data_IF_826242057350
#
_entry.id   IF_826242057350
#
_cell.length_a   1.000
_cell.length_b   1.000
_cell.length_c   1.000
_cell.angle_alpha   90.00
_cell.angle_beta   90.00
_cell.angle_gamma   90.00
#
_symmetry.space_group_name_H-M   'P 1'
#
loop_
_entity.id
_entity.type
_entity.pdbx_description
1 polymer ?
#
# COMPACT_ATOMS: atom_id res chain seq x y z
N UNK A 1 -22.44 25.92 8.83
CA UNK A 1 -20.77 25.47 8.84
C UNK A 1 -21.04 24.34 9.91
N UNK A 2 -21.32 22.92 9.40
CA UNK A 2 -21.85 21.51 9.67
C UNK A 2 -21.06 20.47 9.41
N UNK A 3 -20.90 20.78 8.32
CA UNK A 3 -20.34 19.34 7.14
C UNK A 3 -19.33 18.81 7.51
N UNK A 4 -18.24 19.56 8.54
CA UNK A 4 -16.72 19.10 8.42
C UNK A 4 -16.62 17.76 9.74
N UNK A 5 -18.02 17.68 10.68
CA UNK A 5 -18.10 16.88 11.39
C UNK A 5 -18.17 15.37 10.53
N UNK A 6 -18.97 15.20 9.35
CA UNK A 6 -19.34 14.34 9.08
C UNK A 6 -18.08 13.08 8.36
N UNK A 7 -18.23 12.11 8.36
CA UNK A 7 -17.34 10.88 7.93
C UNK A 7 -17.34 10.86 6.52
N UNK A 8 -16.04 11.32 6.18
CA UNK A 8 -15.77 11.35 4.33
C UNK A 8 -15.77 12.55 3.75
N UNK A 9 -16.21 13.75 4.64
CA UNK A 9 -15.69 15.71 4.40
C UNK A 9 -14.14 15.32 3.98
N UNK A 10 -14.04 16.34 2.45
CA UNK A 10 -12.73 16.78 2.24
C UNK A 10 -12.41 18.01 2.99
N UNK A 11 -11.21 18.23 3.90
CA UNK A 11 -10.89 19.49 4.45
C UNK A 11 -10.54 20.29 2.79
N UNK A 12 -10.63 21.18 3.10
CA UNK A 12 -10.44 22.62 1.45
C UNK A 12 -9.20 23.51 2.63
N UNK A 13 -9.09 24.23 1.63
CA UNK A 13 -8.11 25.29 1.75
C UNK A 13 -8.46 25.80 3.46
N UNK A 14 -9.24 26.31 3.34
CA UNK A 14 -10.10 26.81 4.81
C UNK A 14 -9.65 25.85 5.87
N UNK A 15 -10.18 24.74 6.02
CA UNK A 15 -9.26 23.46 6.60
C UNK A 15 -7.79 23.92 7.36
N UNK A 16 -6.89 23.63 5.86
CA UNK A 16 -5.74 24.02 6.03
C UNK A 16 -5.43 25.26 6.67
N UNK A 17 -5.94 26.16 6.57
CA UNK A 17 -5.10 27.58 7.41
C UNK A 17 -5.94 27.69 8.92
N UNK A 18 -7.35 27.17 9.13
CA UNK A 18 -7.92 27.49 10.27
C UNK A 18 -6.38 26.28 11.00
N UNK A 19 -6.02 24.95 10.53
CA UNK A 19 -4.94 24.38 11.07
C UNK A 19 -4.12 25.27 11.48
N UNK A 20 -2.86 25.77 10.56
CA UNK A 20 -1.84 26.72 10.66
C UNK A 20 -2.05 27.37 11.96
N UNK A 21 -3.36 28.17 11.83
CA UNK A 21 -3.47 29.20 12.70
C UNK A 21 -3.87 28.12 14.64
N UNK A 22 -4.08 27.27 14.31
CA UNK A 22 -4.57 26.32 15.48
C UNK A 22 -3.13 25.68 16.18
N UNK A 23 -2.41 24.99 15.15
CA UNK A 23 -1.49 24.58 15.31
C UNK A 23 -0.20 25.48 15.71
N UNK A 24 0.07 26.87 15.36
CA UNK A 24 1.12 28.34 14.89
C UNK A 24 1.79 27.94 14.50
N UNK A 25 1.77 27.28 13.52
CA UNK A 25 2.65 26.44 12.44
C UNK A 25 2.36 26.68 11.02
N UNK A 26 3.68 26.98 10.35
CA UNK A 26 3.60 27.06 8.65
C UNK A 26 2.86 25.83 8.06
N UNK A 27 1.92 25.63 7.50
CA UNK A 27 1.81 24.67 6.62
C UNK A 27 2.04 24.67 5.16
N UNK A 28 3.02 24.44 4.30
CA UNK A 28 3.18 24.34 2.77
C UNK A 28 2.54 23.17 2.09
N UNK A 29 1.66 23.15 0.86
CA UNK A 29 0.59 22.48 0.66
C UNK A 29 2.03 22.39 -1.30
N UNK A 30 2.22 21.11 -1.89
CA UNK A 30 2.97 21.24 -2.66
C UNK A 30 1.71 20.56 -3.63
N UNK A 31 0.95 21.44 -5.10
CA UNK A 31 -0.03 21.39 -6.02
C UNK A 31 0.37 21.64 -7.27
N UNK A 32 0.34 21.47 -8.40
CA UNK A 32 0.79 21.95 -9.62
C UNK A 32 1.99 22.12 -9.48
N UNK A 33 2.66 21.59 -9.37
CA UNK A 33 4.63 21.99 -9.61
C UNK A 33 4.83 23.08 -8.75
N UNK A 34 3.80 23.96 -7.71
CA UNK A 34 4.45 24.60 -6.96
C UNK A 34 4.07 24.44 -5.36
N UNK A 35 4.57 25.23 -4.30
CA UNK A 35 4.25 25.70 -2.78
C UNK A 35 3.62 26.46 -2.40
N UNK A 36 2.79 26.68 -2.10
CA UNK A 36 1.50 27.49 -1.31
C UNK A 36 1.80 27.38 0.00
N UNK A 37 1.89 28.38 0.43
CA UNK A 37 2.27 28.27 2.27
C UNK A 37 0.72 28.93 2.74
N UNK A 38 0.36 28.19 3.88
CA UNK A 38 -0.70 28.67 4.66
C UNK A 38 -0.11 29.61 5.90
N UNK A 39 -0.40 30.49 6.54
CA UNK A 39 0.66 30.94 7.34
C UNK A 39 -0.83 31.47 8.68
N UNK A 40 -0.32 31.14 10.13
CA UNK A 40 -1.23 31.99 10.80
C UNK A 40 -1.15 33.13 11.08
N UNK A 41 0.11 33.97 10.29
CA UNK A 41 0.04 35.40 9.96
C UNK A 41 -0.94 35.95 9.23
N UNK A 42 -1.63 34.96 8.44
CA UNK A 42 -2.53 35.49 7.34
C UNK A 42 -3.60 35.71 8.02
N UNK A 43 -4.01 35.44 9.50
CA UNK A 43 -5.53 35.25 10.16
C UNK A 43 -4.88 36.55 11.17
N UNK A 44 -4.26 36.13 11.92
CA UNK A 44 -3.56 37.49 12.93
C UNK A 44 -2.15 37.36 12.59
N UNK A 45 -1.54 38.65 12.76
CA UNK A 45 -0.40 39.00 12.40
C UNK A 45 0.83 39.23 13.93
N UNK A 46 0.09 39.03 14.56
CA UNK A 46 0.71 38.86 16.19
C UNK A 46 1.03 37.76 17.16
N UNK A 47 0.49 36.67 15.73
CA UNK A 47 0.90 35.56 16.55
C UNK A 47 1.92 34.94 15.93
N UNK A 48 2.98 34.50 17.63
CA UNK A 48 4.22 33.42 17.59
C UNK A 48 4.04 32.30 16.46
N UNK A 49 4.57 32.26 15.08
CA UNK A 49 4.85 31.09 14.83
C UNK A 49 5.99 30.34 14.54
N UNK A 50 6.11 28.88 14.87
CA UNK A 50 6.93 28.24 15.25
C UNK A 50 7.93 28.10 13.92
N UNK A 51 9.28 27.91 14.44
CA UNK A 51 10.15 27.80 13.05
C UNK A 51 10.44 26.84 12.11
N UNK A 52 9.35 25.66 12.87
CA UNK A 52 9.35 24.33 12.30
C UNK A 52 7.58 24.41 11.42
N UNK A 53 7.83 24.06 10.04
CA UNK A 53 6.95 24.27 9.10
C UNK A 53 6.13 22.61 8.96
N UNK A 54 4.86 22.10 8.50
CA UNK A 54 4.62 21.12 7.86
C UNK A 54 4.08 21.08 6.20
N UNK A 55 5.05 20.30 5.75
CA UNK A 55 4.81 20.10 4.07
C UNK A 55 3.94 18.97 3.81
N UNK A 56 3.11 19.30 2.93
CA UNK A 56 2.07 18.13 2.10
C UNK A 56 2.18 18.20 1.07
N UNK A 57 1.73 17.01 0.34
CA UNK A 57 2.07 17.13 -0.94
C UNK A 57 0.48 16.64 -1.40
N UNK A 58 -0.33 17.30 -2.95
CA UNK A 58 -1.40 17.72 -2.61
C UNK A 58 -1.34 16.52 -4.23
N UNK A 59 -2.01 15.54 -4.31
CA UNK A 59 -2.33 14.81 -5.52
C UNK A 59 -3.27 14.81 -6.21
N UNK A 60 -2.95 15.61 -7.14
CA UNK A 60 -3.95 15.87 -8.10
C UNK A 60 -4.83 15.46 -8.69
N UNK A 61 -5.07 14.59 -8.63
CA UNK A 61 -5.99 13.39 -9.31
C UNK A 61 -7.25 12.74 -7.90
N UNK A 62 -7.17 12.80 -6.72
CA UNK A 62 -7.41 12.11 -5.61
C UNK A 62 -7.83 13.05 -4.53
N UNK A 63 -7.94 14.47 -4.67
CA UNK A 63 -7.94 15.39 -3.43
C UNK A 63 -7.22 14.87 -2.36
N UNK A 64 -6.04 14.08 -2.30
CA UNK A 64 -5.51 13.58 -1.30
C UNK A 64 -3.99 14.27 -0.88
N UNK A 65 -3.94 14.46 0.36
CA UNK A 65 -2.68 15.12 0.90
C UNK A 65 -1.45 14.32 1.30
N UNK A 66 -0.10 13.96 1.18
CA UNK A 66 0.53 13.29 1.62
C UNK A 66 1.49 13.96 2.43
N UNK A 67 2.50 13.44 3.40
CA UNK A 67 2.91 14.46 4.13
C UNK A 67 4.29 14.10 4.09
N UNK A 68 5.30 15.09 3.89
CA UNK A 68 6.33 15.49 3.30
C UNK A 68 7.31 15.52 4.05
N UNK A 69 8.42 14.16 4.32
CA UNK A 69 9.25 14.40 5.65
C UNK A 69 10.88 15.14 5.04
N UNK A 70 11.10 15.68 3.97
CA UNK A 70 12.30 16.40 3.71
C UNK A 70 11.73 17.09 2.72
N UNK A 71 12.28 17.67 2.35
CA UNK A 71 12.14 18.72 0.65
C UNK A 71 13.92 19.43 0.41
N UNK A 72 14.25 19.02 -0.39
CA UNK A 72 15.82 19.16 -0.72
C UNK A 72 15.77 20.12 -1.19
N UNK A 73 16.32 21.46 -0.50
CA UNK A 73 16.79 22.74 -1.20
C UNK A 73 18.20 22.98 -1.94
N UNK A 74 17.86 23.09 -3.36
CA UNK A 74 19.02 23.46 -4.25
C UNK A 74 19.56 24.54 -3.45
N UNK A 75 20.25 24.91 -2.60
CA UNK A 75 21.62 25.61 -2.31
C UNK A 75 22.73 25.61 -3.20
N UNK A 76 22.44 26.39 -4.61
CA UNK A 76 23.93 26.50 -5.24
C UNK A 76 25.02 27.34 -4.42
N UNK A 77 25.95 26.58 -4.18
CA UNK A 77 27.18 27.13 -3.77
C UNK A 77 27.87 26.22 -3.99
N UNK A 78 28.66 26.07 -4.63
CA UNK A 78 29.68 25.16 -5.19
C UNK A 78 30.74 24.07 -4.14
N UNK A 79 31.41 23.21 -4.47
CA UNK A 79 32.32 21.79 -4.27
C UNK A 79 32.30 21.31 -5.43
N UNK A 80 33.36 20.87 -6.30
CA UNK A 80 33.67 20.37 -7.43
C UNK A 80 33.16 19.08 -7.68
N UNK A 81 32.57 18.65 -9.26
CA UNK A 81 32.49 17.19 -9.93
C UNK A 81 34.15 16.84 -9.52
N UNK A 82 33.46 15.51 -9.01
CA UNK A 82 33.23 14.06 -9.70
C UNK A 82 32.40 13.41 -9.34
N UNK A 83 31.76 12.79 -10.95
CA UNK A 83 30.79 12.17 -10.87
C UNK A 83 31.01 10.66 -10.56
N UNK A 84 30.38 9.74 -9.81
CA UNK A 84 29.38 8.52 -9.97
C UNK A 84 28.00 8.26 -9.77
N UNK A 85 27.61 8.33 -10.76
CA UNK A 85 25.91 7.62 -11.15
C UNK A 85 25.04 6.88 -9.51
N UNK A 86 24.43 7.82 -9.34
CA UNK A 86 22.95 7.39 -8.44
C UNK A 86 22.16 6.75 -9.22
N UNK A 87 22.26 4.79 -9.24
CA UNK A 87 21.16 3.93 -9.35
C UNK A 87 20.41 3.26 -7.96
N UNK A 88 19.46 3.84 -7.98
CA UNK A 88 18.32 3.07 -7.73
C UNK A 88 18.32 2.98 -6.19
N UNK A 89 17.70 4.11 -5.33
CA UNK A 89 17.44 3.80 -3.70
C UNK A 89 16.02 2.45 -3.29
N UNK A 90 16.02 1.85 -3.68
CA UNK A 90 15.48 0.77 -3.37
C UNK A 90 16.03 0.32 -2.22
N UNK A 91 15.97 0.99 -1.13
CA UNK A 91 16.36 0.51 0.45
C UNK A 91 16.36 1.09 1.27
N UNK A 92 15.03 1.49 2.32
CA UNK A 92 14.68 2.32 3.40
C UNK A 92 14.61 1.35 4.29
N UNK A 93 15.52 0.56 5.25
CA UNK A 93 15.71 0.32 6.10
C UNK A 93 15.11 1.43 7.44
N UNK A 94 13.95 1.35 7.69
CA UNK A 94 13.20 2.09 8.74
C UNK A 94 13.51 1.82 10.32
N UNK A 95 14.73 2.19 10.82
CA UNK A 95 15.17 1.98 12.35
C UNK A 95 14.62 3.35 12.89
N UNK A 96 13.60 2.49 13.79
CA UNK A 96 12.90 3.63 14.49
C UNK A 96 13.18 2.88 15.92
N UNK A 97 14.31 3.67 16.85
CA UNK A 97 14.51 3.00 18.01
C UNK A 97 15.66 4.44 18.44
N UNK A 98 15.34 5.64 18.75
CA UNK A 98 15.45 6.20 19.33
C UNK A 98 14.42 7.52 20.30
N UNK A 99 14.19 7.23 20.91
CA UNK A 99 13.58 8.35 21.91
C UNK A 99 14.21 7.39 23.43
N UNK A 100 14.88 8.67 24.26
CA UNK A 100 15.95 8.20 25.28
C UNK A 100 17.55 8.45 25.17
N UNK A 101 18.32 9.20 24.71
CA UNK A 101 19.00 9.89 25.50
C UNK A 101 19.81 11.20 25.79
N UNK A 102 19.29 12.30 26.57
CA UNK A 102 20.07 12.99 26.95
C UNK A 102 21.15 12.62 27.54
N UNK A 103 22.01 13.29 27.39
CA UNK A 103 23.17 13.65 27.86
C UNK A 103 24.67 14.46 27.21
N UNK A 104 25.20 15.99 27.71
CA UNK A 104 26.04 16.49 27.30
C UNK A 104 27.65 15.80 27.32
N UNK A 105 28.27 15.68 26.44
CA UNK A 105 29.68 16.71 26.83
C UNK A 105 30.08 16.98 25.51
N UNK A 106 30.42 18.23 25.44
CA UNK A 106 31.17 19.06 24.25
C UNK A 106 32.72 18.21 24.85
N UNK A 107 33.33 17.88 23.90
CA UNK A 107 34.62 17.99 24.15
C UNK A 107 35.49 18.12 22.65
N UNK A 108 35.31 19.52 21.76
CA UNK A 108 36.42 19.80 20.79
C UNK A 108 37.85 18.73 21.26
N UNK A 109 38.55 17.77 20.12
CA UNK A 109 39.14 16.97 20.07
C UNK A 109 39.93 17.09 18.57
N UNK A 110 40.93 18.22 17.57
CA UNK A 110 41.36 18.00 16.96
C UNK A 110 41.87 16.51 16.72
N UNK A 111 42.07 15.63 15.21
CA UNK A 111 42.70 14.95 14.67
C UNK A 111 41.94 14.23 13.40
N UNK A 112 42.18 15.52 12.04
CA UNK A 112 41.47 14.71 10.67
C UNK A 112 42.30 14.20 10.00
N UNK A 113 43.24 12.88 10.72
CA UNK A 113 44.00 11.95 9.75
C UNK A 113 43.27 10.82 10.41
N UNK A 114 42.46 10.38 11.34
CA UNK A 114 42.11 8.70 11.84
C UNK A 114 40.67 8.38 11.43
N UNK A 115 39.80 9.20 10.55
CA UNK A 115 38.47 8.29 10.12
C UNK A 115 38.33 7.79 9.30
N UNK A 116 38.79 7.90 8.18
CA UNK A 116 38.10 6.62 7.52
C UNK A 116 38.02 5.29 7.47
N UNK A 117 39.04 4.78 8.71
CA UNK A 117 39.40 3.44 8.56
C UNK A 117 38.88 2.83 9.94
N UNK A 118 38.07 4.28 10.57
CA UNK A 118 37.25 3.36 11.90
C UNK A 118 35.77 3.30 11.03
N UNK A 119 35.46 3.81 10.05
CA UNK A 119 34.23 4.16 9.74
C UNK A 119 33.98 2.70 9.10
N UNK A 120 34.38 2.33 8.41
CA UNK A 120 34.70 1.00 7.96
C UNK A 120 35.16 -0.30 8.59
N UNK A 121 35.78 -0.20 9.65
CA UNK A 121 35.72 -1.05 10.07
C UNK A 121 34.38 -1.53 11.35
N UNK A 122 33.64 -0.25 11.76
CA UNK A 122 32.43 -0.21 12.04
C UNK A 122 31.16 -0.66 11.07
N UNK A 123 31.34 -0.29 10.01
CA UNK A 123 30.19 -1.21 8.76
C UNK A 123 30.62 -2.08 8.71
N UNK A 124 32.12 -2.83 8.59
CA UNK A 124 32.63 -4.68 8.48
C UNK A 124 31.65 -5.27 9.98
N UNK A 125 31.92 -4.57 11.16
CA UNK A 125 31.16 -5.00 12.21
C UNK A 125 30.05 -5.14 12.22
N UNK A 126 29.40 -4.12 11.58
CA UNK A 126 27.63 -4.03 11.35
C UNK A 126 27.26 -5.02 10.41
N UNK A 127 27.61 -5.62 9.45
CA UNK A 127 27.73 -6.37 8.37
C UNK A 127 28.09 -7.64 8.97
N UNK A 128 29.06 -7.83 9.84
CA UNK A 128 28.89 -9.25 10.06
C UNK A 128 27.93 -10.02 11.40
N UNK A 129 27.68 -8.16 12.21
CA UNK A 129 26.38 -8.61 12.80
C UNK A 129 25.21 -9.17 12.58
N UNK A 130 24.71 -8.64 11.40
CA UNK A 130 23.95 -8.93 10.80
C UNK A 130 24.04 -10.51 9.91
N UNK A 131 24.81 -10.56 9.52
CA UNK A 131 25.30 -12.24 8.94
C UNK A 131 24.89 -13.52 10.63
N UNK A 132 25.60 -13.30 11.57
CA UNK A 132 25.41 -14.00 12.40
C UNK A 132 23.95 -13.74 13.18
N UNK A 133 23.19 -12.65 12.60
CA UNK A 133 21.42 -12.68 12.90
C UNK A 133 20.92 -13.50 12.42
N UNK A 134 21.55 -14.05 10.99
CA UNK A 134 21.14 -14.19 9.72
C UNK A 134 20.72 -15.87 10.14
N UNK A 135 22.25 -15.76 10.88
CA UNK A 135 22.39 -17.39 10.27
C UNK A 135 21.71 -17.82 11.93
N UNK A 136 21.95 -17.08 12.88
CA UNK A 136 20.86 -17.50 14.13
C UNK A 136 19.37 -17.80 13.96
N UNK A 137 18.98 -16.72 13.25
CA UNK A 137 17.55 -17.07 12.84
C UNK A 137 16.88 -17.88 11.68
N UNK A 138 18.32 -18.65 10.85
CA UNK A 138 17.89 -20.00 9.73
C UNK A 138 17.90 -20.66 11.04
N UNK A 139 18.81 -21.28 12.05
CA UNK A 139 19.56 -22.14 12.59
C UNK A 139 19.01 -22.82 14.10
N UNK A 140 18.25 -21.22 14.63
CA UNK A 140 17.20 -21.29 15.72
C UNK A 140 15.75 -21.39 15.26
N UNK A 141 15.07 -22.36 15.42
CA UNK A 141 13.73 -22.52 15.22
C UNK A 141 13.00 -21.53 16.07
N UNK A 142 13.34 -21.55 17.48
CA UNK A 142 12.91 -20.61 18.62
C UNK A 142 12.87 -19.36 18.70
N UNK A 143 14.21 -18.68 18.17
CA UNK A 143 14.45 -17.20 18.03
C UNK A 143 13.60 -17.01 16.86
N UNK A 144 13.37 -17.42 15.98
CA UNK A 144 12.42 -17.87 14.43
C UNK A 144 11.29 -17.23 14.91
N UNK A 145 10.95 -18.34 15.66
CA UNK A 145 8.80 -18.20 16.03
C UNK A 145 9.22 -17.34 17.18
N UNK A 146 9.80 -16.87 18.12
CA UNK A 146 9.86 -15.54 18.99
C UNK A 146 9.86 -14.13 18.08
N UNK A 147 10.31 -14.10 17.19
CA UNK A 147 10.92 -12.85 15.47
C UNK A 147 9.28 -12.82 15.10
N UNK A 148 8.84 -14.00 14.44
CA UNK A 148 7.43 -13.98 14.13
C UNK A 148 6.09 -13.93 14.61
N UNK A 149 6.38 -14.48 16.07
CA UNK A 149 5.40 -13.41 17.56
C UNK A 149 5.42 -12.52 17.47
N UNK A 150 6.41 -11.48 18.21
CA UNK A 150 6.45 -10.22 18.08
C UNK A 150 5.98 -9.87 16.55
N UNK A 151 6.55 -9.86 15.91
CA UNK A 151 6.05 -9.07 14.34
C UNK A 151 4.91 -9.36 13.98
N UNK A 152 3.85 -10.19 14.36
CA UNK A 152 2.28 -10.53 14.89
C UNK A 152 1.90 -9.73 15.51
N UNK A 153 2.33 -9.71 16.47
CA UNK A 153 1.70 -8.92 17.72
C UNK A 153 2.03 -7.60 17.71
N UNK A 154 2.92 -6.82 17.52
CA UNK A 154 3.27 -5.54 16.34
C UNK A 154 2.12 -5.44 15.64
N UNK A 155 2.16 -6.31 14.41
CA UNK A 155 0.40 -6.21 13.67
C UNK A 155 -0.47 -5.85 13.73
N UNK A 156 -0.83 -6.21 15.05
CA UNK A 156 -2.27 -6.44 15.97
C UNK A 156 -2.86 -5.45 16.87
N UNK A 157 -1.44 -5.34 17.63
CA UNK A 157 -1.94 -4.21 18.30
C UNK A 157 -1.12 -2.41 18.31
N UNK A 158 -0.55 -2.45 17.12
CA UNK A 158 -0.47 -1.08 16.47
C UNK A 158 -1.21 -0.67 14.96
N UNK A 159 -2.09 -0.42 15.45
CA UNK A 159 -2.86 0.14 13.57
C UNK A 159 -2.20 0.94 13.24
N UNK A 160 -1.24 1.84 13.25
CA UNK A 160 -1.21 2.88 12.56
C UNK A 160 0.41 1.92 11.96
N UNK A 161 1.18 1.20 12.33
CA UNK A 161 1.78 -0.11 11.80
C UNK A 161 1.12 -0.64 10.67
N UNK A 162 -0.19 -1.39 11.12
CA UNK A 162 -0.95 -2.19 10.44
C UNK A 162 -1.26 -1.41 9.25
N UNK A 163 -2.34 -0.35 9.80
CA UNK A 163 -2.17 0.50 8.20
C UNK A 163 -1.28 0.69 7.08
N UNK A 164 -0.66 1.16 7.51
CA UNK A 164 1.14 1.76 6.80
C UNK A 164 1.45 0.43 6.22
N UNK A 165 1.43 -0.84 6.69
CA UNK A 165 1.87 -1.66 6.16
C UNK A 165 1.06 -2.58 5.33
N UNK A 166 -0.40 -2.49 5.04
CA UNK A 166 -1.11 -2.36 4.05
C UNK A 166 -1.26 -1.38 3.29
N UNK A 167 -1.09 -0.20 3.33
CA UNK A 167 -0.78 0.99 2.52
C UNK A 167 0.35 0.84 1.42
N UNK A 168 1.45 0.40 1.95
CA UNK A 168 2.74 0.23 1.24
C UNK A 168 2.46 -1.45 0.36
N UNK A 169 1.77 -2.33 1.03
CA UNK A 169 1.44 -3.54 0.15
C UNK A 169 0.54 -3.29 -0.81
N UNK A 170 -0.88 -1.96 -0.75
CA UNK A 170 -1.29 -1.89 -1.52
C UNK A 170 -1.14 -0.77 -3.07
N UNK A 171 0.28 -0.07 -2.55
CA UNK A 171 0.90 0.55 -3.47
C UNK A 171 1.52 -0.40 -4.02
N UNK A 172 2.73 -1.10 -3.47
CA UNK A 172 3.50 -2.36 -4.09
C UNK A 172 2.51 -2.80 -5.55
N UNK A 173 1.00 -3.10 -4.87
CA UNK A 173 0.83 -4.22 -6.02
C UNK A 173 -0.35 -3.17 -7.39
N UNK A 174 -0.41 -2.05 -6.91
CA UNK A 174 -1.12 -0.95 -7.98
C UNK A 174 0.15 -1.04 -8.79
N UNK A 175 0.92 -0.56 -8.37
CA UNK A 175 2.43 0.57 -9.08
C UNK A 175 3.54 -0.38 -9.92
N UNK A 176 3.59 -1.97 -9.43
CA UNK A 176 4.79 -2.70 -9.90
C UNK A 176 3.90 -3.98 -10.70
N UNK A 177 3.65 -3.71 -11.97
CA UNK A 177 2.87 -5.10 -12.45
C UNK A 177 4.12 -6.22 -11.91
N UNK A 178 5.07 -6.57 -11.99
CA UNK A 178 5.82 -7.67 -12.43
C UNK A 178 5.64 -8.48 -10.85
N UNK A 179 5.03 -7.63 -9.94
CA UNK A 179 4.84 -8.00 -8.65
C UNK A 179 3.65 -8.63 -8.69
N UNK A 180 2.65 -8.07 -8.92
CA UNK A 180 0.88 -8.24 -9.09
C UNK A 180 0.85 -9.69 -9.92
N UNK A 181 1.53 -9.76 -11.22
CA UNK A 181 1.63 -10.96 -12.10
C UNK A 181 1.85 -12.22 -11.20
N UNK A 182 3.16 -11.54 -10.38
CA UNK A 182 4.09 -13.07 -9.80
C UNK A 182 2.54 -13.32 -8.66
N UNK A 183 2.13 -12.61 -7.68
CA UNK A 183 1.34 -12.94 -7.25
C UNK A 183 -0.31 -13.27 -7.52
N UNK A 184 -0.08 -13.04 -8.85
CA UNK A 184 -1.89 -13.91 -9.52
C UNK A 184 -1.25 -15.16 -9.75
N UNK A 185 0.03 -15.45 -10.21
CA UNK A 185 0.49 -17.03 -10.83
C UNK A 185 0.59 -17.85 -9.88
N UNK A 186 1.35 -17.18 -8.78
CA UNK A 186 1.34 -17.94 -7.35
C UNK A 186 0.04 -18.56 -7.17
N UNK A 187 -0.99 -17.49 -7.01
CA UNK A 187 -2.23 -17.75 -6.89
C UNK A 187 -3.19 -18.96 -8.33
N UNK A 188 -2.66 -18.49 -8.98
CA UNK A 188 -3.31 -19.89 -10.09
C UNK A 188 -2.33 -21.22 -9.91
N UNK A 189 -1.50 -21.23 -9.59
CA UNK A 189 -0.53 -21.98 -9.19
C UNK A 189 -1.06 -23.33 -8.16
N UNK A 190 -1.26 -22.38 -6.84
CA UNK A 190 -1.96 -23.21 -5.61
C UNK A 190 -3.39 -23.34 -6.05
N UNK A 191 -4.06 -22.48 -6.86
CA UNK A 191 -5.70 -23.48 -7.14
C UNK A 191 -5.35 -24.73 -7.81
N UNK A 192 -4.19 -24.32 -8.74
CA UNK A 192 -4.16 -26.09 -9.89
C UNK A 192 -3.20 -27.21 -8.62
N UNK A 193 -2.86 -26.85 -7.59
CA UNK A 193 -2.10 -28.41 -7.39
C UNK A 193 -2.56 -28.11 -5.13
N UNK A 194 -3.10 -26.85 -4.98
CA UNK A 194 -3.28 -27.35 -3.09
C UNK A 194 -4.99 -27.51 -3.26
N UNK A 195 -5.65 -28.67 -3.35
CA UNK A 195 -6.90 -29.24 -2.93
C UNK A 195 -7.41 -28.29 -2.19
N UNK A 196 -7.23 -28.50 -1.00
CA UNK A 196 -7.78 -27.69 0.28
C UNK A 196 -8.22 -26.11 -0.29
N UNK A 197 -6.91 -25.30 -0.92
CA UNK A 197 -7.12 -24.22 -1.54
C UNK A 197 -7.88 -23.85 -1.99
N UNK A 198 -8.22 -24.69 -3.09
CA UNK A 198 -9.03 -24.93 -4.33
C UNK A 198 -11.18 -25.30 -3.59
N UNK A 199 -11.22 -26.23 -3.10
CA UNK A 199 -12.34 -26.11 -2.06
C UNK A 199 -12.57 -24.82 -1.19
N UNK A 200 -12.09 -24.77 -0.45
CA UNK A 200 -12.03 -23.48 0.04
C UNK A 200 -12.62 -21.69 -0.75
N UNK A 201 -11.67 -21.84 -2.17
CA UNK A 201 -12.18 -20.57 -2.77
C UNK A 201 -13.47 -21.04 -3.69
N UNK A 202 -14.27 -22.56 -3.49
CA UNK A 202 -14.93 -22.79 -4.58
C UNK A 202 -16.03 -22.58 -3.13
N UNK A 203 -16.10 -22.50 -2.04
CA UNK A 203 -17.14 -22.68 -1.53
C UNK A 203 -17.16 -21.20 -1.04
N UNK A 204 -16.06 -20.24 -0.77
CA UNK A 204 -16.02 -18.43 -1.03
C UNK A 204 -16.58 -17.80 -1.94
N UNK A 205 -16.81 -18.41 -3.36
CA UNK A 205 -16.77 -17.92 -4.52
C UNK A 205 -18.74 -18.15 -4.12
N UNK A 206 -19.38 -19.77 -3.87
CA UNK A 206 -20.51 -19.95 -4.01
C UNK A 206 -20.78 -18.90 -2.54
N UNK A 207 -20.58 -18.45 -1.70
CA UNK A 207 -21.21 -17.84 -0.79
C UNK A 207 -21.46 -16.48 -1.24
N UNK A 208 -20.07 -15.82 -1.75
CA UNK A 208 -20.20 -14.57 -2.44
C UNK A 208 -21.40 -14.34 -3.03
N UNK A 209 -21.59 -15.10 -3.88
CA UNK A 209 -22.82 -15.05 -5.37
C UNK A 209 -24.31 -15.13 -4.42
N UNK A 210 -24.23 -15.85 -3.23
CA UNK A 210 -25.61 -16.57 -2.28
C UNK A 210 -26.29 -14.94 -1.50
N UNK A 211 -24.88 -14.52 -1.23
CA UNK A 211 -25.19 -13.30 -0.46
C UNK A 211 -24.88 -12.10 -0.85
N UNK A 212 -23.84 -11.71 -1.45
CA UNK A 212 -23.79 -10.33 -2.24
C UNK A 212 -24.44 -10.51 -3.54
N UNK A 213 -25.83 -9.56 -3.02
CA UNK A 213 -26.32 -9.40 -4.38
C UNK A 213 -25.78 -8.48 -5.67
N UNK A 214 -25.48 -7.43 -5.30
CA UNK A 214 -24.44 -6.84 -6.77
C UNK A 214 -23.74 -7.36 -6.74
N UNK A 215 -22.48 -8.02 -6.64
CA UNK A 215 -21.65 -9.02 -6.87
C UNK A 215 -22.27 -10.42 -7.70
N UNK A 216 -23.73 -10.98 -7.52
CA UNK A 216 -24.44 -11.95 -8.63
C UNK A 216 -25.14 -11.24 -9.79
N UNK A 217 -25.72 -9.78 -9.36
CA UNK A 217 -26.31 -9.12 -10.63
C UNK A 217 -24.73 -9.02 -11.65
N UNK A 218 -23.76 -8.49 -11.10
CA UNK A 218 -22.81 -7.89 -11.95
C UNK A 218 -22.28 -9.12 -12.47
N UNK A 219 -21.87 -10.56 -12.36
CA UNK A 219 -21.48 -11.69 -12.85
C UNK A 219 -22.63 -12.39 -14.09
N UNK A 220 -24.21 -12.06 -13.50
CA UNK A 220 -25.01 -12.33 -14.59
C UNK A 220 -24.72 -11.55 -16.07
N UNK A 221 -24.59 -10.01 -15.61
CA UNK A 221 -24.85 -9.08 -16.58
C UNK A 221 -23.38 -9.42 -17.39
N UNK A 222 -22.21 -9.28 -16.36
CA UNK A 222 -21.21 -9.95 -17.95
C UNK A 222 -21.02 -11.33 -18.68
N UNK A 223 -22.06 -12.33 -17.97
CA UNK A 223 -22.55 -13.36 -18.37
C UNK A 223 -23.02 -12.96 -20.05
N UNK A 224 -24.34 -12.28 -19.74
CA UNK A 224 -25.23 -11.98 -20.94
C UNK A 224 -24.14 -11.25 -21.47
N UNK A 225 -24.04 -10.02 -21.41
CA UNK A 225 -22.63 -9.74 -22.76
C UNK A 225 -21.71 -10.56 -23.00
N UNK A 226 -21.56 -11.21 -22.59
CA UNK A 226 -20.03 -12.20 -23.03
C UNK A 226 -21.00 -13.23 -24.04
N UNK A 227 -22.19 -13.41 -23.81
CA UNK A 227 -23.30 -14.31 -24.87
C UNK A 227 -24.02 -13.03 -26.06
N UNK A 228 -23.52 -11.86 -25.96
CA UNK A 228 -24.30 -11.45 -27.26
C UNK A 228 -22.86 -10.80 -27.59
N UNK A 229 -21.89 -10.88 -27.13
CA UNK A 229 -20.80 -9.69 -27.93
C UNK A 229 -19.53 -11.04 -28.75
N UNK A 230 -19.60 -12.31 -27.93
CA UNK A 230 -18.75 -13.38 -28.60
C UNK A 230 -19.37 -14.42 -28.93
N UNK A 231 -19.74 -14.01 -30.39
CA UNK A 231 -20.11 -15.27 -31.40
C UNK A 231 -19.54 -16.46 -30.98
N UNK A 232 -18.41 -16.77 -31.18
CA UNK A 232 -18.13 -17.96 -30.79
C UNK A 232 -17.88 -18.88 -29.29
N UNK A 233 -18.14 -17.89 -28.32
CA UNK A 233 -18.73 -18.46 -27.22
C UNK A 233 -20.01 -18.73 -27.06
N UNK A 234 -21.10 -18.25 -27.98
CA UNK A 234 -22.61 -18.21 -28.29
C UNK A 234 -23.03 -19.41 -28.68
N UNK A 235 -22.04 -19.87 -30.00
CA UNK A 235 -22.43 -21.11 -31.03
C UNK A 235 -22.15 -22.43 -29.79
N UNK A 236 -21.01 -22.64 -28.99
CA UNK A 236 -20.40 -23.25 -28.32
C UNK A 236 -21.28 -23.68 -27.02
N UNK A 237 -21.62 -22.36 -26.86
CA UNK A 237 -23.12 -22.99 -25.11
C UNK A 237 -24.43 -23.28 -26.01
N UNK A 238 -24.80 -22.59 -27.28
CA UNK A 238 -26.10 -23.54 -28.35
C UNK A 238 -25.51 -24.78 -28.31
N UNK A 239 -24.46 -25.36 -28.97
CA UNK A 239 -23.88 -26.85 -29.20
C UNK A 239 -23.92 -27.37 -28.25
N UNK A 240 -23.28 -27.04 -26.94
CA UNK A 240 -23.66 -28.44 -25.53
C UNK A 240 -24.92 -27.69 -25.24
N UNK A 241 -25.92 -26.80 -25.56
CA UNK A 241 -27.43 -26.69 -24.91
C UNK A 241 -28.15 -28.34 -25.74
N UNK A 242 -28.06 -28.12 -26.94
CA UNK A 242 -28.24 -29.21 -27.53
C UNK A 242 -27.82 -30.65 -27.55
N UNK A 243 -26.41 -30.53 -27.30
CA UNK A 243 -25.75 -31.85 -27.09
C UNK A 243 -26.66 -32.25 -25.56
N UNK A 244 -26.94 -31.30 -24.73
CA UNK A 244 -27.72 -32.02 -23.21
C UNK A 244 -29.25 -32.33 -23.39
N UNK A 245 -29.54 -31.73 -25.05
CA UNK A 245 -31.09 -32.02 -24.72
C UNK A 245 -30.99 -33.25 -25.15
N UNK A 246 -29.86 -33.60 -26.03
CA UNK A 246 -30.15 -34.74 -27.21
C UNK A 246 -29.93 -36.42 -26.35
N UNK A 247 -28.69 -35.98 -25.09
CA UNK A 247 -27.83 -36.78 -24.18
C UNK A 247 -29.33 -37.18 -22.95
N UNK A 248 -29.44 -36.11 -21.92
CA UNK A 248 -30.12 -35.94 -20.62
C UNK A 248 -31.61 -36.22 -20.82
N UNK A 249 -32.01 -37.05 -20.61
CA UNK A 249 -33.76 -37.39 -20.83
C UNK A 249 -34.61 -36.40 -19.94
N UNK A 250 -33.90 -36.14 -18.61
CA UNK A 250 -34.56 -35.35 -17.87
C UNK A 250 -34.48 -34.05 -17.95
N UNK A 251 -33.72 -33.71 -18.56
CA UNK A 251 -33.29 -32.28 -18.92
C UNK A 251 -34.25 -32.23 -20.08
N UNK A 252 -34.45 -33.08 -21.24
CA UNK A 252 -35.58 -33.13 -22.40
C UNK A 252 -36.68 -32.69 -21.70
N UNK A 253 -37.33 -33.91 -21.36
CA UNK A 253 -38.64 -33.41 -20.05
C UNK A 253 -39.15 -32.56 -19.72
N UNK A 254 -38.05 -32.24 -18.78
CA UNK A 254 -37.99 -30.57 -17.77
C UNK A 254 -38.32 -29.73 -18.70
N UNK A 255 -37.51 -29.25 -20.22
CA UNK A 255 -37.74 -28.46 -21.08
C UNK A 255 -39.08 -28.62 -21.85
N UNK A 256 -39.29 -29.45 -22.21
CA UNK A 256 -40.79 -29.52 -22.66
C UNK A 256 -41.78 -29.28 -21.98
N UNK A 257 -42.20 -29.36 -20.80
CA UNK A 257 -42.80 -28.89 -20.03
C UNK A 257 -43.00 -27.57 -19.70
N UNK A 258 -41.91 -27.33 -19.68
CA UNK A 258 -41.42 -25.93 -19.13
C UNK A 258 -42.20 -24.60 -20.46
N UNK A 259 -42.12 -25.66 -22.06
CA UNK A 259 -42.38 -24.90 -23.10
C UNK A 259 -44.15 -25.31 -22.94
N UNK A 260 -44.70 -26.44 -22.30
CA UNK A 260 -46.36 -26.89 -22.20
C UNK A 260 -46.49 -25.55 -21.29
N UNK A 261 -46.35 -25.08 -20.37
CA UNK A 261 -46.51 -24.47 -19.25
C UNK A 261 -46.43 -23.31 -19.63
N UNK A 262 -46.03 -23.17 -20.76
CA UNK A 262 -46.08 -21.36 -20.90
C UNK A 262 -44.63 -19.99 -20.31
N UNK A 263 -44.05 -21.12 -19.66
CA UNK A 263 -42.91 -20.09 -18.73
C UNK A 263 -41.09 -20.47 -19.04
#
# INVERSE_FOLDING_TARGET
MRKMKEPKTMGTELEILAAAHFMQADIYTFTNNKWIKYSAHQIDKDINVENEAIYLHHVDKSSHYEVVMNVEGNRVHNLPEKSKTIKDCTSVKCNFDHLSRNNCTDTKNNNTLLNETQVDLTDLRRKRRRELEKMRYCQNDTVRDKKKRSCKETYWNNAIYRSLKIYKGSMKYINDETYRQDLIEKGKMKYVHDLDYRLRMKKKGKLKYEVDEEYRDNLIEKGKRKYEDNETYRANMIEKGKKKYEEDETYRTNMIEKREKGV
#
